data_IF_706038211486
#
_entry.id   IF_706038211486
#
_cell.length_a   1.000
_cell.length_b   1.000
_cell.length_c   1.000
_cell.angle_alpha   90.00
_cell.angle_beta   90.00
_cell.angle_gamma   90.00
#
_symmetry.space_group_name_H-M   'P 1'
#
loop_
_entity.id
_entity.type
_entity.pdbx_description
1 polymer ?
#
# COMPACT_ATOMS: atom_id res chain seq x y z
N UNK A 1 44.62 -41.08 12.28
CA UNK A 1 43.70 -40.01 12.71
C UNK A 1 44.26 -38.64 12.89
N UNK A 2 44.37 -37.59 11.96
CA UNK A 2 43.76 -37.11 11.16
C UNK A 2 43.41 -35.90 11.74
N UNK A 3 44.16 -34.53 11.35
CA UNK A 3 43.13 -33.60 11.73
C UNK A 3 45.00 -32.48 11.47
N UNK A 4 45.08 -31.50 10.93
CA UNK A 4 44.53 -30.37 10.03
C UNK A 4 45.50 -30.13 8.52
N UNK A 5 44.50 -30.07 7.60
CA UNK A 5 45.10 -29.18 5.95
C UNK A 5 45.06 -27.32 6.14
N UNK A 6 45.81 -27.08 6.21
CA UNK A 6 45.83 -25.58 5.70
C UNK A 6 46.30 -25.06 4.44
N UNK A 7 45.57 -24.34 3.89
CA UNK A 7 45.53 -23.69 2.74
C UNK A 7 47.00 -23.08 1.96
N UNK A 8 47.21 -23.66 0.70
CA UNK A 8 47.98 -22.89 0.04
C UNK A 8 47.65 -21.81 -0.67
N UNK A 9 48.69 -20.65 -0.77
CA UNK A 9 48.35 -20.14 -1.72
C UNK A 9 49.43 -19.19 -1.53
N UNK A 10 50.42 -19.28 -3.31
CA UNK A 10 51.32 -18.77 -3.94
C UNK A 10 51.45 -18.16 -5.16
N UNK A 11 51.67 -17.16 -5.62
CA UNK A 11 51.61 -15.68 -6.57
C UNK A 11 51.99 -15.97 -7.82
N UNK A 12 51.46 -14.71 -8.21
CA UNK A 12 52.92 -13.93 -8.93
C UNK A 12 52.54 -12.88 -10.06
N UNK A 13 53.28 -11.69 -9.51
CA UNK A 13 53.59 -10.11 -9.84
C UNK A 13 52.70 -9.62 -10.95
N UNK A 14 52.85 -8.26 -10.49
CA UNK A 14 53.38 -6.83 -9.84
C UNK A 14 54.36 -6.53 -10.52
N UNK A 15 54.36 -5.06 -10.82
CA UNK A 15 55.14 -3.82 -10.70
C UNK A 15 54.24 -2.84 -11.62
N UNK A 16 54.79 -1.76 -11.31
CA UNK A 16 55.45 -0.28 -9.99
C UNK A 16 55.49 0.75 -11.14
N UNK A 17 54.84 1.92 -10.29
CA UNK A 17 55.65 2.85 -8.99
C UNK A 17 54.85 3.82 -9.39
N UNK A 18 54.46 5.30 -8.27
CA UNK A 18 54.66 6.46 -7.62
C UNK A 18 55.54 6.95 -8.74
N UNK A 19 55.40 8.27 -8.96
CA UNK A 19 55.14 9.48 -7.85
C UNK A 19 54.71 11.10 -8.30
N UNK A 20 54.54 11.68 -6.97
CA UNK A 20 53.93 12.90 -6.99
C UNK A 20 54.80 14.24 -7.59
N UNK A 21 54.01 15.27 -7.67
CA UNK A 21 54.20 16.48 -7.18
C UNK A 21 53.32 17.54 -7.75
N UNK A 22 53.38 18.56 -6.25
CA UNK A 22 52.12 20.20 -6.84
C UNK A 22 53.00 21.29 -7.72
N UNK A 23 52.28 21.78 -7.88
CA UNK A 23 52.18 23.31 -8.54
C UNK A 23 52.95 24.04 -8.76
N UNK A 24 53.12 25.14 -9.51
CA UNK A 24 53.21 26.39 -9.91
C UNK A 24 53.20 27.26 -11.07
N UNK A 25 51.97 27.11 -11.55
CA UNK A 25 51.56 28.90 -11.34
C UNK A 25 52.06 29.35 -13.14
N UNK A 26 51.10 30.64 -13.09
CA UNK A 26 50.95 31.72 -14.08
C UNK A 26 50.50 31.15 -15.45
N UNK A 27 49.21 32.19 -15.86
CA UNK A 27 48.56 33.04 -16.95
C UNK A 27 48.63 32.99 -18.28
N UNK A 28 47.15 33.52 -18.57
CA UNK A 28 46.97 34.05 -20.36
C UNK A 28 46.03 32.80 -21.13
N UNK A 29 45.07 33.31 -21.16
CA UNK A 29 44.06 33.68 -22.46
C UNK A 29 43.13 32.93 -23.14
N UNK A 30 42.15 33.21 -23.28
CA UNK A 30 41.26 33.09 -24.76
C UNK A 30 40.02 31.72 -24.25
N UNK A 31 39.01 32.15 -24.26
CA UNK A 31 37.76 31.37 -24.59
C UNK A 31 37.73 30.64 -25.57
N UNK A 32 37.02 29.51 -25.43
CA UNK A 32 36.35 28.86 -26.61
C UNK A 32 35.40 27.77 -25.70
N UNK A 33 34.01 27.60 -26.02
CA UNK A 33 32.63 27.34 -25.28
C UNK A 33 33.01 25.58 -25.50
N UNK A 34 33.06 24.86 -24.35
CA UNK A 34 33.10 23.38 -24.18
C UNK A 34 31.47 22.99 -24.25
N UNK A 35 31.19 22.48 -25.17
CA UNK A 35 29.55 21.04 -25.61
C UNK A 35 30.14 20.47 -24.60
N UNK A 36 28.89 20.42 -24.03
CA UNK A 36 29.02 19.02 -23.44
C UNK A 36 28.17 18.01 -23.81
N UNK A 37 28.90 17.33 -24.04
CA UNK A 37 28.97 15.98 -24.87
C UNK A 37 27.95 15.12 -23.77
N UNK A 38 26.54 14.85 -24.21
CA UNK A 38 26.02 14.08 -23.62
C UNK A 38 26.81 12.32 -24.24
N UNK A 39 26.95 11.83 -22.82
CA UNK A 39 27.40 10.36 -23.01
C UNK A 39 26.25 9.71 -23.10
N UNK A 40 26.16 9.39 -23.96
CA UNK A 40 25.59 7.95 -25.15
C UNK A 40 25.86 6.64 -24.46
N UNK A 41 24.99 5.72 -24.35
CA UNK A 41 25.51 4.21 -24.31
C UNK A 41 24.68 4.08 -25.45
N UNK A 42 25.32 3.33 -26.99
CA UNK A 42 24.85 2.88 -27.52
C UNK A 42 25.16 1.04 -27.51
N UNK A 43 24.12 0.51 -27.33
CA UNK A 43 24.23 -1.07 -27.52
C UNK A 43 23.85 -1.19 -29.03
N UNK A 44 25.43 -2.47 -29.23
CA UNK A 44 26.03 -3.30 -30.21
C UNK A 44 25.02 -3.67 -31.04
N UNK A 45 24.00 -4.16 -30.71
CA UNK A 45 22.93 -4.63 -30.96
C UNK A 45 21.88 -3.87 -31.48
N UNK A 46 21.34 -2.77 -32.13
CA UNK A 46 19.99 -2.33 -32.58
C UNK A 46 18.97 -2.33 -32.13
N UNK A 47 18.18 -1.44 -31.27
CA UNK A 47 17.34 -1.92 -30.58
C UNK A 47 16.30 -3.28 -30.09
N UNK A 48 17.13 -4.00 -30.14
CA UNK A 48 16.62 -5.66 -29.95
C UNK A 48 16.93 -5.75 -28.25
N UNK A 49 17.27 -4.95 -27.24
CA UNK A 49 16.97 -5.34 -25.73
C UNK A 49 15.49 -4.56 -25.50
N UNK A 50 14.43 -5.82 -25.95
CA UNK A 50 13.27 -6.48 -24.94
C UNK A 50 12.73 -7.10 -25.71
N UNK A 51 12.95 -8.61 -26.00
CA UNK A 51 12.39 -9.73 -26.59
C UNK A 51 10.82 -10.04 -26.02
N UNK A 52 10.65 -10.00 -25.20
CA UNK A 52 8.78 -9.82 -24.25
C UNK A 52 8.64 -8.79 -23.58
N UNK A 53 7.87 -8.15 -23.21
CA UNK A 53 7.38 -7.77 -21.96
C UNK A 53 6.11 -8.74 -21.64
N UNK A 54 6.67 -9.58 -20.53
CA UNK A 54 5.44 -10.50 -20.32
C UNK A 54 4.33 -9.64 -19.70
N UNK A 55 3.19 -9.80 -19.53
CA UNK A 55 2.12 -8.92 -18.96
C UNK A 55 1.96 -10.03 -17.37
N UNK A 56 2.05 -9.03 -16.50
CA UNK A 56 2.06 -10.23 -14.93
C UNK A 56 0.64 -10.66 -14.92
N UNK A 57 0.53 -12.17 -15.05
CA UNK A 57 -0.48 -12.76 -14.79
C UNK A 57 -1.48 -11.59 -13.41
N UNK A 58 -2.47 -11.79 -14.11
CA UNK A 58 -3.90 -10.96 -13.13
C UNK A 58 -3.32 -12.09 -11.60
N UNK A 59 -3.29 -11.65 -10.36
CA UNK A 59 -3.71 -12.72 -9.27
C UNK A 59 -5.41 -13.34 -9.33
N UNK A 60 -6.08 -12.44 -10.04
CA UNK A 60 -7.35 -12.92 -10.44
C UNK A 60 -7.73 -13.85 -11.18
N UNK A 61 -6.92 -14.39 -12.04
CA UNK A 61 -7.42 -14.85 -13.05
C UNK A 61 -8.00 -16.55 -13.00
N UNK A 62 -8.41 -16.65 -11.48
CA UNK A 62 -9.08 -18.10 -11.11
C UNK A 62 -10.28 -18.05 -11.27
N UNK A 63 -10.35 -19.46 -11.13
CA UNK A 63 -12.46 -19.50 -11.87
C UNK A 63 -12.96 -19.29 -10.08
N UNK A 64 -14.35 -19.12 -10.48
CA UNK A 64 -14.99 -18.57 -9.51
C UNK A 64 -15.61 -19.78 -8.59
N UNK A 65 -15.25 -19.81 -6.94
CA UNK A 65 -15.72 -20.56 -6.57
C UNK A 65 -17.14 -20.71 -5.73
N UNK A 66 -17.80 -21.88 -6.07
CA UNK A 66 -18.98 -21.89 -5.56
C UNK A 66 -18.62 -22.20 -3.66
N UNK A 67 -19.66 -22.01 -2.95
CA UNK A 67 -19.49 -21.23 -1.83
C UNK A 67 -18.65 -22.99 -0.62
N UNK A 68 -19.08 -24.09 -1.28
CA UNK A 68 -18.81 -25.95 -0.68
C UNK A 68 -17.05 -25.50 -1.58
N UNK A 69 -16.77 -25.19 -2.99
CA UNK A 69 -15.58 -25.04 -3.17
C UNK A 69 -14.92 -24.21 -2.40
N UNK A 70 -15.33 -23.24 -2.22
CA UNK A 70 -14.19 -22.03 -1.13
C UNK A 70 -13.77 -22.48 -0.20
N UNK A 71 -14.77 -23.22 0.48
CA UNK A 71 -14.55 -23.79 1.96
C UNK A 71 -13.44 -25.17 1.63
N UNK A 72 -14.15 -25.77 0.96
CA UNK A 72 -13.45 -27.61 0.59
C UNK A 72 -11.71 -27.05 0.49
N UNK A 73 -11.79 -25.85 -0.69
CA UNK A 73 -10.29 -25.36 -0.85
C UNK A 73 -9.62 -25.60 0.19
N UNK A 74 -10.19 -24.33 1.29
CA UNK A 74 -9.41 -24.14 2.71
C UNK A 74 -9.22 -25.27 3.31
N UNK A 75 -10.08 -25.94 3.58
CA UNK A 75 -10.44 -27.22 4.41
C UNK A 75 -9.04 -28.46 3.46
N UNK A 76 -8.81 -28.44 2.24
CA UNK A 76 -7.90 -29.54 1.31
C UNK A 76 -6.81 -28.89 1.84
N UNK A 77 -6.05 -27.56 1.83
CA UNK A 77 -5.20 -26.67 2.22
C UNK A 77 -4.81 -27.44 3.68
N UNK A 78 -5.35 -27.00 4.64
CA UNK A 78 -5.42 -27.48 6.11
C UNK A 78 -4.86 -29.15 6.02
N UNK A 79 -5.56 -29.37 5.80
CA UNK A 79 -5.60 -31.67 5.58
C UNK A 79 -4.33 -31.58 5.06
N UNK A 80 -3.73 -31.04 3.69
CA UNK A 80 -2.53 -31.02 3.31
C UNK A 80 -1.62 -30.70 4.46
N UNK A 81 -1.48 -29.73 4.88
CA UNK A 81 -0.63 -28.45 5.70
C UNK A 81 -0.32 -29.97 7.40
N UNK A 82 -1.66 -30.79 7.75
CA UNK A 82 -1.86 -31.49 8.84
C UNK A 82 -1.93 -30.12 9.79
N UNK A 83 -2.99 -29.36 9.65
CA UNK A 83 -3.35 -28.06 10.49
C UNK A 83 -4.47 -28.16 10.45
N UNK A 84 -5.75 -28.20 11.60
CA UNK A 84 -7.20 -28.15 11.87
C UNK A 84 -7.83 -26.87 11.29
N UNK A 85 -8.53 -26.90 10.18
CA UNK A 85 -9.31 -25.30 9.69
C UNK A 85 -9.73 -24.83 10.72
N UNK A 86 -9.53 -23.51 10.78
CA UNK A 86 -10.12 -22.76 11.95
C UNK A 86 -11.71 -22.79 11.54
N UNK A 87 -12.99 -23.08 12.07
CA UNK A 87 -14.29 -22.95 12.20
C UNK A 87 -14.77 -21.46 11.93
N UNK A 88 -13.69 -20.58 12.41
CA UNK A 88 -14.45 -19.22 11.97
C UNK A 88 -14.47 -18.72 10.56
N UNK A 89 -13.12 -19.43 9.94
CA UNK A 89 -12.77 -19.03 8.36
C UNK A 89 -13.73 -19.64 7.87
N UNK A 90 -14.00 -21.10 8.23
CA UNK A 90 -15.26 -22.40 7.49
C UNK A 90 -16.09 -21.19 7.34
N UNK A 91 -17.01 -21.20 8.24
CA UNK A 91 -18.26 -20.54 8.86
C UNK A 91 -18.60 -19.47 7.78
N UNK A 92 -17.05 -18.61 7.66
CA UNK A 92 -17.68 -17.03 7.00
C UNK A 92 -17.46 -17.71 5.45
N UNK A 93 -16.50 -18.35 4.61
CA UNK A 93 -16.84 -19.12 3.41
C UNK A 93 -17.74 -19.49 2.94
N UNK A 94 -18.21 -20.30 3.50
CA UNK A 94 -19.80 -21.16 3.10
C UNK A 94 -20.79 -19.80 2.95
N UNK A 95 -20.86 -18.56 3.22
CA UNK A 95 -21.64 -17.99 2.59
C UNK A 95 -21.46 -16.77 1.72
N UNK A 96 -20.03 -17.16 1.18
CA UNK A 96 -19.51 -16.54 -0.11
C UNK A 96 -20.17 -17.35 -0.95
N UNK A 97 -20.65 -16.93 -2.50
CA UNK A 97 -20.44 -17.29 -3.70
C UNK A 97 -19.93 -16.73 -4.70
N UNK A 98 -18.31 -16.80 -5.33
CA UNK A 98 -17.87 -16.33 -6.52
C UNK A 98 -18.58 -15.85 -7.44
N UNK A 99 -19.58 -17.03 -7.87
CA UNK A 99 -19.85 -17.16 -9.12
C UNK A 99 -21.23 -16.25 -9.54
N UNK A 100 -21.68 -16.02 -8.47
CA UNK A 100 -22.99 -14.31 -8.80
C UNK A 100 -22.02 -13.01 -8.55
N UNK A 101 -20.44 -12.67 -8.13
CA UNK A 101 -19.95 -11.14 -8.40
C UNK A 101 -18.43 -11.63 -7.50
N UNK A 102 -17.79 -10.84 -8.19
CA UNK A 102 -16.57 -10.56 -7.90
C UNK A 102 -16.06 -9.30 -7.03
N UNK A 103 -17.64 -8.78 -6.52
CA UNK A 103 -16.80 -7.25 -5.39
C UNK A 103 -16.61 -7.71 -4.49
N UNK A 104 -15.75 -7.33 -3.04
CA UNK A 104 -15.32 -7.19 -2.30
C UNK A 104 -16.39 -7.45 -1.41
N UNK A 105 -16.20 -8.92 -0.30
CA UNK A 105 -16.91 -9.23 0.65
C UNK A 105 -16.66 -8.16 1.79
N UNK A 106 -17.88 -7.78 2.85
CA UNK A 106 -18.06 -7.09 3.33
C UNK A 106 -17.18 -6.99 4.97
N UNK A 107 -17.33 -8.35 5.39
CA UNK A 107 -16.03 -7.94 6.52
C UNK A 107 -15.75 -10.09 6.40
N UNK A 108 -14.44 -9.70 7.03
CA UNK A 108 -13.89 -11.13 7.05
C UNK A 108 -13.09 -10.79 8.47
N UNK A 109 -13.98 -11.85 9.82
CA UNK A 109 -13.22 -11.27 10.89
C UNK A 109 -12.90 -12.74 11.34
N UNK A 110 -11.69 -12.76 12.28
CA UNK A 110 -10.78 -14.06 13.01
C UNK A 110 -10.92 -12.89 14.32
N UNK A 111 -11.00 -12.12 14.79
CA UNK A 111 -11.43 -11.17 16.07
C UNK A 111 -11.24 -12.32 17.44
N UNK A 112 -10.27 -12.28 18.12
CA UNK A 112 -10.38 -12.87 19.56
C UNK A 112 -9.40 -13.86 19.25
N UNK A 113 -9.68 -15.08 17.93
CA UNK A 113 -9.12 -15.98 17.27
C UNK A 113 -7.54 -16.45 17.50
N UNK A 114 -6.93 -17.01 18.57
CA UNK A 114 -5.50 -16.98 18.97
C UNK A 114 -5.08 -17.86 17.86
N UNK A 115 -4.21 -16.96 16.77
CA UNK A 115 -3.48 -17.35 15.29
C UNK A 115 -1.95 -17.86 15.55
N UNK A 116 -1.67 -18.84 14.83
CA UNK A 116 -0.18 -19.30 15.06
C UNK A 116 0.23 -19.11 13.34
N UNK A 117 1.57 -18.95 13.00
CA UNK A 117 2.19 -18.53 12.25
C UNK A 117 1.63 -19.73 10.81
N UNK A 118 1.00 -21.23 11.49
CA UNK A 118 0.71 -22.20 10.41
C UNK A 118 -0.92 -21.65 9.87
N UNK A 119 -1.66 -21.02 10.49
CA UNK A 119 -2.86 -20.18 9.90
C UNK A 119 -2.66 -19.55 9.07
N UNK A 120 -1.71 -18.51 9.70
CA UNK A 120 -1.20 -17.23 8.60
C UNK A 120 -1.43 -17.65 7.08
N UNK A 121 -0.22 -18.52 7.08
CA UNK A 121 0.22 -19.23 5.93
C UNK A 121 -1.08 -19.40 4.82
N UNK A 122 -2.27 -20.22 5.27
CA UNK A 122 -3.26 -20.82 5.36
C UNK A 122 -4.54 -19.70 4.66
N UNK A 123 -4.26 -19.07 5.58
CA UNK A 123 -5.53 -17.59 4.98
C UNK A 123 -4.85 -17.15 3.73
N UNK A 124 -3.66 -17.87 3.10
CA UNK A 124 -3.23 -17.38 1.65
C UNK A 124 -4.28 -17.66 0.49
N UNK A 125 -5.48 -18.80 0.96
CA UNK A 125 -6.41 -19.57 0.68
C UNK A 125 -7.36 -19.14 0.60
N UNK A 126 -7.61 -18.22 1.34
CA UNK A 126 -8.92 -17.11 1.48
C UNK A 126 -8.35 -15.83 0.48
N UNK A 127 -7.17 -15.40 0.61
CA UNK A 127 -7.22 -14.12 0.34
C UNK A 127 -6.92 -13.80 -1.10
N UNK A 128 -6.02 -14.93 -2.04
CA UNK A 128 -5.97 -15.26 -3.30
C UNK A 128 -7.47 -15.50 -4.17
N UNK A 129 -8.26 -15.36 -3.27
CA UNK A 129 -9.99 -15.97 -3.96
C UNK A 129 -10.93 -14.93 -3.90
N UNK A 130 -10.70 -14.22 -2.03
CA UNK A 130 -11.61 -12.90 -2.06
C UNK A 130 -11.05 -11.78 -0.96
N UNK A 131 -11.42 -10.61 -1.65
CA UNK A 131 -11.46 -9.15 -1.36
C UNK A 131 -12.23 -9.20 -0.84
N UNK A 132 -12.09 -7.94 0.24
CA UNK A 132 -12.77 -8.27 1.61
C UNK A 132 -12.68 -6.32 2.04
N UNK A 133 -13.83 -5.69 2.04
CA UNK A 133 -14.26 -4.46 2.23
C UNK A 133 -13.24 -4.36 4.01
N UNK A 134 -13.78 -4.76 4.97
CA UNK A 134 -12.67 -4.98 6.23
C UNK A 134 -12.16 -6.03 6.19
N UNK A 135 -11.17 -6.16 6.91
CA UNK A 135 -10.52 -7.66 7.50
C UNK A 135 -10.11 -7.11 8.89
N UNK A 136 -10.72 -7.51 10.00
CA UNK A 136 -10.72 -7.73 11.20
C UNK A 136 -9.69 -8.85 11.99
N UNK A 137 -8.44 -8.47 12.14
CA UNK A 137 -7.68 -9.03 13.68
C UNK A 137 -6.98 -8.82 14.48
N UNK A 138 -8.41 -8.10 14.94
CA UNK A 138 -8.18 -7.24 16.25
C UNK A 138 -7.93 -9.09 17.38
N UNK A 139 -6.97 -8.65 18.68
CA UNK A 139 -6.48 -9.53 19.17
C UNK A 139 -6.55 -11.38 19.12
N UNK A 140 -5.30 -11.57 17.69
CA UNK A 140 -5.47 -12.54 17.23
C UNK A 140 -3.97 -12.97 16.78
N UNK A 141 -3.18 -12.67 19.02
CA UNK A 141 -1.66 -13.06 18.61
C UNK A 141 -0.65 -12.68 17.24
N UNK A 142 -0.62 -11.59 16.83
CA UNK A 142 0.03 -11.31 15.69
C UNK A 142 1.67 -10.82 16.03
N UNK A 143 2.60 -11.22 15.67
CA UNK A 143 3.66 -11.21 15.63
C UNK A 143 4.62 -10.62 14.71
N UNK A 144 5.66 -10.18 14.83
CA UNK A 144 6.04 -9.27 13.73
C UNK A 144 6.50 -10.02 12.40
N UNK A 145 6.72 -11.69 12.55
CA UNK A 145 7.01 -12.76 11.66
C UNK A 145 5.60 -12.57 11.17
N UNK A 146 4.63 -12.75 11.71
CA UNK A 146 2.78 -13.08 10.83
C UNK A 146 2.56 -11.59 10.68
N UNK A 147 2.62 -10.39 10.67
CA UNK A 147 2.45 -8.94 10.09
C UNK A 147 3.30 -9.74 8.69
N UNK A 148 4.55 -9.51 8.62
CA UNK A 148 5.24 -9.41 7.26
C UNK A 148 4.84 -10.17 6.61
N UNK A 149 4.19 -12.04 6.93
CA UNK A 149 3.84 -12.40 5.88
C UNK A 149 1.82 -11.94 5.37
N UNK A 150 1.53 -11.35 6.53
CA UNK A 150 0.21 -10.65 5.83
C UNK A 150 0.10 -9.75 4.85
N UNK A 151 1.09 -8.92 5.31
CA UNK A 151 1.49 -7.54 4.84
C UNK A 151 1.80 -7.82 3.10
N UNK A 152 2.52 -9.35 3.03
CA UNK A 152 2.83 -9.38 1.43
C UNK A 152 1.71 -10.34 1.02
N UNK A 153 0.88 -10.91 1.50
CA UNK A 153 -0.55 -11.40 1.08
C UNK A 153 -1.43 -10.56 0.59
N UNK A 154 -1.67 -9.28 1.62
CA UNK A 154 -2.42 -8.23 1.35
C UNK A 154 -1.71 -6.83 0.10
N UNK A 155 -0.35 -7.07 -0.12
CA UNK A 155 -0.26 -6.33 -1.09
C UNK A 155 -0.66 -6.87 -2.41
N UNK A 156 0.06 -8.18 -2.26
CA UNK A 156 -0.11 -8.91 -3.59
C UNK A 156 -1.43 -8.93 -4.01
N UNK A 157 -2.40 -9.41 -2.90
CA UNK A 157 -3.61 -10.19 -3.43
C UNK A 157 -4.72 -8.44 -2.90
N UNK A 158 -4.73 -7.34 -3.02
CA UNK A 158 -5.29 -6.01 -2.88
C UNK A 158 -5.87 -6.54 -1.31
N UNK A 159 -6.08 -7.40 -0.37
CA UNK A 159 -7.29 -8.20 -0.07
C UNK A 159 -8.20 -7.60 0.95
N UNK A 160 -7.69 -6.11 1.39
CA UNK A 160 -9.13 -5.15 2.07
C UNK A 160 -8.83 -3.92 1.90
N UNK A 161 -10.05 -2.98 1.96
CA UNK A 161 -9.91 -1.29 1.93
C UNK A 161 -10.04 -0.87 3.65
N UNK A 162 -10.01 -1.72 4.43
CA UNK A 162 -10.00 -1.53 5.74
C UNK A 162 -9.15 -2.91 6.87
N UNK A 163 -8.46 -1.85 7.65
CA UNK A 163 -7.53 -3.15 8.17
C UNK A 163 -7.79 -2.68 9.76
N UNK A 164 -8.09 -3.75 10.75
CA UNK A 164 -7.72 -3.20 12.08
C UNK A 164 -7.30 -4.66 12.85
N UNK A 165 -6.34 -4.30 13.14
CA UNK A 165 -4.54 -4.78 14.01
C UNK A 165 -4.89 -4.77 15.27
N UNK A 166 -5.75 -3.86 15.64
CA UNK A 166 -6.17 -3.54 17.16
C UNK A 166 -5.71 -4.92 18.01
N UNK A 167 -4.83 -4.44 19.67
CA UNK A 167 -4.52 -5.31 20.74
C UNK A 167 -3.74 -6.58 19.94
N UNK A 168 -2.75 -6.70 19.46
CA UNK A 168 -1.95 -7.05 18.83
C UNK A 168 -0.38 -6.79 19.30
N UNK A 169 -0.22 -6.91 21.09
CA UNK A 169 1.06 -6.08 21.79
C UNK A 169 2.26 -6.72 20.73
N UNK A 170 2.58 -8.06 20.41
CA UNK A 170 3.39 -8.57 19.85
C UNK A 170 3.68 -8.40 18.60
N UNK A 171 2.78 -7.39 18.25
CA UNK A 171 3.47 -6.11 17.21
C UNK A 171 4.91 -5.09 17.49
N UNK A 172 5.99 -5.09 16.59
CA UNK A 172 6.83 -4.20 17.65
C UNK A 172 7.70 -3.15 16.37
N UNK A 173 8.55 -3.51 16.29
CA UNK A 173 10.03 -2.61 14.91
C UNK A 173 9.65 -2.87 13.95
N UNK A 174 9.85 -4.05 13.65
CA UNK A 174 9.58 -5.35 12.43
C UNK A 174 8.22 -5.35 11.77
N UNK A 175 7.47 -4.95 12.69
CA UNK A 175 5.78 -5.60 12.05
C UNK A 175 4.82 -3.59 11.76
N UNK A 176 5.90 -3.21 12.46
CA UNK A 176 5.42 -1.84 12.21
C UNK A 176 5.84 -0.83 10.28
N UNK A 177 7.69 -1.84 10.59
CA UNK A 177 8.28 -1.42 9.00
C UNK A 177 7.37 -2.01 8.28
N UNK A 178 7.00 -3.47 8.44
CA UNK A 178 6.23 -4.04 7.53
C UNK A 178 4.25 -3.14 7.28
N UNK A 179 3.97 -3.18 8.24
CA UNK A 179 2.54 -1.84 8.05
C UNK A 179 2.98 -0.74 7.41
N UNK A 180 4.61 -0.09 7.38
CA UNK A 180 4.74 1.03 6.85
C UNK A 180 5.04 1.14 5.27
N UNK A 181 5.13 -0.43 5.15
CA UNK A 181 5.60 -1.00 3.54
C UNK A 181 4.30 -1.06 3.11
N UNK A 182 3.07 -1.65 3.72
CA UNK A 182 2.20 -2.08 3.22
C UNK A 182 1.66 -0.70 2.76
N UNK A 183 1.36 0.04 3.79
CA UNK A 183 0.71 1.26 3.38
C UNK A 183 0.88 2.03 2.38
N UNK A 184 2.47 2.19 1.95
CA UNK A 184 3.14 2.20 0.81
C UNK A 184 2.50 1.89 -0.51
N UNK A 185 2.14 0.32 -0.25
CA UNK A 185 2.08 -0.70 -1.33
C UNK A 185 1.03 -0.86 -1.64
N UNK A 186 -0.29 -0.43 -0.89
CA UNK A 186 -1.59 -0.80 -0.91
C UNK A 186 -2.45 0.90 -1.04
N UNK A 187 -3.06 1.28 -1.99
CA UNK A 187 -3.44 2.48 -2.39
C UNK A 187 -4.90 2.23 -1.62
N UNK A 188 -5.35 1.34 -2.01
CA UNK A 188 -7.10 0.74 -1.76
C UNK A 188 -7.24 0.73 -0.17
N UNK A 189 -6.29 0.85 0.68
CA UNK A 189 -6.72 1.01 2.07
C UNK A 189 -6.97 2.73 2.55
N UNK A 190 -8.01 2.53 2.96
CA UNK A 190 -8.67 3.59 3.26
C UNK A 190 -8.96 3.70 4.83
N UNK A 191 -8.88 2.67 5.48
CA UNK A 191 -8.88 2.72 7.17
C UNK A 191 -8.24 1.80 7.65
N UNK A 192 -7.06 1.80 8.82
CA UNK A 192 -5.90 1.18 9.59
C UNK A 192 -6.91 1.83 11.06
N UNK A 193 -7.12 0.79 11.72
CA UNK A 193 -7.26 0.69 13.10
C UNK A 193 -5.85 -0.38 13.76
N UNK A 194 -5.12 0.19 14.92
CA UNK A 194 -4.47 -0.08 15.05
C UNK A 194 -4.12 -0.05 16.92
N UNK A 195 -4.93 0.52 17.00
CA UNK A 195 -5.39 0.87 19.02
C UNK A 195 -5.00 -0.20 19.90
N UNK A 196 -4.06 -0.48 21.05
CA UNK A 196 -3.55 -1.03 21.78
C UNK A 196 -1.99 -1.68 21.34
N UNK A 197 -1.83 -1.37 19.57
CA UNK A 197 -0.25 -1.61 19.66
C UNK A 197 0.85 -0.46 19.75
N UNK A 198 1.82 -0.52 20.82
CA UNK A 198 2.53 0.13 21.06
C UNK A 198 3.19 0.97 19.61
N UNK A 199 3.21 1.86 20.15
CA UNK A 199 4.18 2.27 18.74
C UNK A 199 4.99 3.78 19.51
N UNK A 200 6.31 3.22 18.68
CA UNK A 200 7.16 4.10 19.64
C UNK A 200 7.96 4.93 18.35
N UNK A 201 8.81 5.81 18.62
CA UNK A 201 9.37 6.94 18.32
C UNK A 201 9.41 7.47 16.57
N UNK A 202 10.39 6.15 16.46
CA UNK A 202 11.25 5.28 15.20
C UNK A 202 9.72 4.89 14.53
N UNK A 203 8.75 3.96 14.82
CA UNK A 203 7.75 3.63 14.32
C UNK A 203 7.15 4.83 13.73
N UNK A 204 6.18 5.54 14.49
CA UNK A 204 5.84 6.99 14.18
C UNK A 204 6.19 7.67 13.07
N UNK A 205 7.95 7.81 13.35
CA UNK A 205 7.88 8.06 12.13
C UNK A 205 8.25 7.40 10.41
N UNK A 206 8.29 6.47 10.67
CA UNK A 206 7.91 5.57 9.62
C UNK A 206 6.75 5.36 8.89
N UNK A 207 5.44 5.41 10.07
CA UNK A 207 4.21 5.39 10.06
C UNK A 207 3.92 6.37 9.39
N UNK A 208 4.60 7.99 9.54
CA UNK A 208 4.03 9.02 9.21
C UNK A 208 4.44 9.31 7.90
N UNK A 209 5.44 8.75 7.69
CA UNK A 209 6.08 9.21 6.39
C UNK A 209 5.29 8.47 5.41
N UNK A 210 4.70 6.61 5.52
CA UNK A 210 4.10 6.09 4.59
C UNK A 210 2.74 6.85 4.50
N UNK A 211 2.00 7.08 5.25
CA UNK A 211 0.80 8.12 5.15
C UNK A 211 1.04 9.19 4.14
N UNK A 212 2.13 9.77 4.38
CA UNK A 212 2.35 10.82 3.29
C UNK A 212 2.89 10.16 2.00
N UNK A 213 3.45 9.31 1.76
CA UNK A 213 3.72 8.90 0.42
C UNK A 213 2.55 8.05 -0.21
N UNK A 214 2.09 7.34 0.42
CA UNK A 214 0.88 6.55 -0.14
C UNK A 214 -0.01 8.02 -0.56
N UNK A 215 -0.58 8.99 0.30
CA UNK A 215 -1.50 10.42 -0.21
C UNK A 215 -0.65 11.13 -1.57
N UNK A 216 0.40 10.98 -1.42
CA UNK A 216 1.35 11.65 -2.64
C UNK A 216 1.27 10.95 -3.99
N UNK A 217 1.42 9.77 -3.91
CA UNK A 217 0.99 8.36 -4.85
C UNK A 217 -0.38 8.59 -5.45
N UNK A 218 -1.25 7.98 -4.52
CA UNK A 218 -2.92 8.61 -4.73
C UNK A 218 -3.11 9.43 -5.33
N UNK A 219 -2.61 10.77 -4.87
CA UNK A 219 -2.83 12.07 -5.66
C UNK A 219 -2.76 12.02 -6.86
N UNK A 220 -1.36 12.20 -7.28
CA UNK A 220 -0.46 11.52 -8.31
C UNK A 220 -1.67 10.75 -9.15
N UNK A 221 -1.97 10.13 -8.86
CA UNK A 221 -2.79 8.77 -10.29
C UNK A 221 -4.11 9.21 -9.87
N UNK A 222 -5.07 10.23 -9.17
CA UNK A 222 -6.05 10.56 -9.27
C UNK A 222 -6.20 11.98 -10.31
N UNK A 223 -5.10 12.44 -10.35
CA UNK A 223 -4.99 13.37 -11.18
C UNK A 223 -5.09 12.96 -12.81
N UNK A 224 -3.94 11.86 -13.15
CA UNK A 224 -3.95 10.70 -14.23
C UNK A 224 -4.89 10.32 -14.53
N UNK A 225 -6.00 9.81 -13.65
CA UNK A 225 -7.52 9.22 -14.02
C UNK A 225 -8.08 10.25 -14.46
N UNK A 226 -8.03 11.45 -13.69
CA UNK A 226 -9.05 12.85 -13.85
C UNK A 226 -8.74 13.58 -15.30
N UNK A 227 -7.47 13.61 -15.88
CA UNK A 227 -7.16 13.79 -17.61
C UNK A 227 -7.58 12.73 -18.22
N UNK A 228 -7.20 11.59 -17.85
CA UNK A 228 -7.69 10.56 -18.97
C UNK A 228 -9.41 10.63 -19.36
N UNK A 229 -9.98 10.92 -18.09
CA UNK A 229 -10.95 11.13 -18.14
C UNK A 229 -11.98 11.85 -18.73
N UNK A 230 -11.26 13.00 -18.98
CA UNK A 230 -11.51 14.39 -19.43
C UNK A 230 -11.25 14.53 -20.97
N UNK A 231 -10.21 13.13 -21.61
CA UNK A 231 -9.63 13.28 -22.50
C UNK A 231 -10.65 12.22 -23.63
N UNK A 232 -11.30 11.21 -22.69
CA UNK A 232 -11.91 9.88 -23.29
C UNK A 232 -13.31 11.02 -23.57
N UNK A 233 -13.89 11.79 -21.86
CA UNK A 233 -14.96 12.80 -22.28
C UNK A 233 -15.22 13.00 -23.97
N UNK A 234 -13.73 13.94 -24.41
CA UNK A 234 -13.70 14.87 -25.37
C UNK A 234 -14.19 13.85 -26.88
N UNK A 235 -13.31 13.02 -26.66
CA UNK A 235 -13.64 11.79 -27.17
C UNK A 235 -14.84 11.46 -27.78
N UNK A 236 -15.35 10.85 -26.83
CA UNK A 236 -16.78 10.16 -26.69
C UNK A 236 -17.84 11.63 -27.70
N UNK A 237 -17.79 12.63 -27.10
CA UNK A 237 -18.35 14.09 -27.33
C UNK A 237 -18.14 14.23 -28.90
N UNK A 238 -16.76 14.74 -29.51
CA UNK A 238 -16.56 14.84 -30.81
C UNK A 238 -17.11 13.52 -31.78
N UNK A 239 -17.29 11.98 -31.09
CA UNK A 239 -17.77 10.88 -31.93
C UNK A 239 -19.39 11.60 -32.01
N UNK A 240 -19.53 11.92 -30.84
CA UNK A 240 -21.52 12.02 -30.98
C UNK A 240 -22.01 13.25 -31.86
N UNK A 241 -21.00 14.56 -31.91
CA UNK A 241 -20.80 15.44 -32.72
C UNK A 241 -20.88 15.14 -34.84
N UNK A 242 -19.99 13.55 -34.64
CA UNK A 242 -19.66 13.58 -36.19
C UNK A 242 -20.88 13.00 -36.89
N UNK A 243 -22.04 13.33 -37.04
CA UNK A 243 -23.26 12.57 -36.98
C UNK A 243 -23.30 11.53 -37.93
N UNK A 244 -23.90 10.76 -37.21
CA UNK A 244 -23.64 8.80 -38.33
C UNK A 244 -24.94 8.91 -38.44
N UNK A 245 -24.82 8.27 -39.53
CA UNK A 245 -25.70 8.50 -40.60
C UNK A 245 -26.47 7.09 -40.72
N UNK A 246 -25.51 5.73 -39.87
CA UNK A 246 -26.18 4.44 -39.91
C UNK A 246 -25.94 3.70 -38.34
N UNK A 247 -27.50 2.99 -38.41
CA UNK A 247 -27.37 3.09 -36.97
C UNK A 247 -26.90 1.71 -36.44
N UNK A 248 -25.81 1.08 -37.54
CA UNK A 248 -24.79 -0.02 -37.36
C UNK A 248 -23.71 0.92 -36.73
N UNK A 249 -23.18 1.91 -37.18
CA UNK A 249 -22.12 3.07 -36.88
C UNK A 249 -22.78 3.42 -35.62
N UNK A 250 -23.65 4.03 -35.28
CA UNK A 250 -24.23 4.06 -33.89
C UNK A 250 -23.75 2.74 -32.76
N UNK A 251 -23.95 1.88 -33.48
CA UNK A 251 -23.79 0.63 -32.55
C UNK A 251 -22.60 0.78 -32.03
N UNK A 252 -21.88 0.53 -32.97
CA UNK A 252 -20.37 0.20 -32.87
C UNK A 252 -19.72 1.52 -32.15
N UNK A 253 -20.26 2.59 -32.36
CA UNK A 253 -19.75 4.16 -31.49
C UNK A 253 -20.09 3.61 -30.09
N UNK A 254 -21.11 3.65 -29.76
CA UNK A 254 -21.71 2.73 -28.34
C UNK A 254 -20.78 1.80 -27.66
N UNK A 255 -20.42 0.82 -28.42
CA UNK A 255 -20.07 0.16 -28.07
C UNK A 255 -18.07 0.28 -27.64
N UNK A 256 -17.68 1.04 -28.67
CA UNK A 256 -16.49 1.92 -28.55
C UNK A 256 -16.94 2.79 -27.04
N UNK A 257 -17.49 3.82 -27.16
CA UNK A 257 -17.79 4.06 -25.85
C UNK A 257 -17.77 3.68 -24.52
N UNK A 258 -18.36 2.39 -24.62
CA UNK A 258 -18.31 1.63 -23.68
C UNK A 258 -17.04 0.97 -22.92
N UNK A 259 -16.36 0.54 -24.52
CA UNK A 259 -14.59 0.11 -23.96
C UNK A 259 -13.93 0.99 -23.79
N UNK A 260 -13.84 2.01 -23.83
CA UNK A 260 -13.54 3.81 -23.90
C UNK A 260 -13.57 4.11 -22.32
N UNK A 261 -14.51 3.72 -22.21
CA UNK A 261 -15.02 3.62 -20.47
C UNK A 261 -14.30 2.48 -19.88
N UNK A 262 -13.99 1.82 -19.86
CA UNK A 262 -13.78 0.29 -19.32
C UNK A 262 -11.99 0.10 -19.72
N UNK A 263 -11.40 1.37 -20.84
CA UNK A 263 -9.80 1.26 -21.28
C UNK A 263 -9.80 2.69 -20.07
N UNK A 264 -10.40 3.43 -19.29
CA UNK A 264 -10.04 4.51 -18.67
C UNK A 264 -9.62 4.70 -17.28
N UNK A 265 -9.47 3.07 -17.03
CA UNK A 265 -8.53 2.90 -15.66
C UNK A 265 -7.58 2.76 -16.29
N UNK A 266 -6.48 2.99 -15.59
CA UNK A 266 -5.00 2.81 -16.25
C UNK A 266 -4.64 1.57 -15.98
N UNK A 267 -3.36 0.99 -16.86
CA UNK A 267 -2.42 0.07 -17.83
C UNK A 267 -2.87 -1.69 -16.51
N UNK A 268 -3.19 -1.39 -15.20
CA UNK A 268 -3.35 -2.36 -14.01
C UNK A 268 -4.59 -2.95 -13.84
N UNK A 269 -5.34 -1.95 -14.64
CA UNK A 269 -7.08 -2.26 -14.35
C UNK A 269 -7.36 -3.19 -15.89
N UNK A 270 -7.21 -3.09 -16.74
CA UNK A 270 -7.69 -4.10 -17.87
C UNK A 270 -7.34 -5.17 -17.87
N UNK A 271 -6.85 -6.22 -16.96
CA UNK A 271 -7.47 -7.34 -16.25
C UNK A 271 -8.63 -7.23 -15.55
N UNK A 272 -9.26 -6.37 -14.70
CA UNK A 272 -10.57 -6.35 -13.77
C UNK A 272 -11.55 -6.22 -14.85
N UNK A 273 -12.37 -7.30 -15.53
CA UNK A 273 -13.81 -7.54 -16.24
C UNK A 273 -14.59 -6.88 -15.39
N UNK A 274 -14.68 -6.78 -14.00
CA UNK A 274 -15.89 -6.28 -13.20
C UNK A 274 -16.05 -5.11 -12.87
N UNK A 275 -17.23 -4.58 -13.59
CA UNK A 275 -17.82 -3.21 -13.49
C UNK A 275 -17.92 -2.52 -12.00
N UNK A 276 -18.24 -3.36 -11.07
CA UNK A 276 -18.20 -2.88 -9.79
C UNK A 276 -16.92 -2.46 -8.73
N UNK A 277 -15.73 -3.21 -9.51
CA UNK A 277 -14.30 -3.41 -8.81
C UNK A 277 -13.57 -2.14 -9.57
N UNK A 278 -14.13 -1.28 -10.58
CA UNK A 278 -13.62 -0.11 -11.91
C UNK A 278 -14.19 0.77 -10.63
N UNK A 279 -15.38 0.74 -10.07
CA UNK A 279 -16.05 2.00 -9.23
C UNK A 279 -14.83 2.21 -7.87
N UNK A 280 -14.01 1.62 -7.47
CA UNK A 280 -13.38 1.86 -6.38
C UNK A 280 -11.87 2.36 -6.68
N UNK A 281 -11.82 2.83 -8.21
CA UNK A 281 -10.84 3.27 -9.04
C UNK A 281 -11.13 5.01 -9.07
N UNK A 282 -10.30 5.53 -9.12
CA UNK A 282 -8.96 6.00 -8.33
C UNK A 282 -9.24 5.63 -6.66
N UNK A 283 -7.56 5.31 -6.62
CA UNK A 283 -8.28 5.02 -4.82
C UNK A 283 -7.34 6.16 -4.47
N UNK A 284 -8.16 6.17 -3.16
CA UNK A 284 -7.99 7.71 -2.74
C UNK A 284 -7.13 7.70 -1.48
N UNK A 285 -6.56 6.82 -1.07
CA UNK A 285 -5.51 6.16 0.17
C UNK A 285 -6.17 6.46 1.18
N UNK A 286 -5.16 6.26 2.59
CA UNK A 286 -5.91 6.20 3.85
C UNK A 286 -6.72 8.04 4.48
N UNK A 287 -8.30 7.18 4.92
CA UNK A 287 -8.80 8.01 4.99
C UNK A 287 -9.40 8.26 6.65
N UNK A 288 -8.75 6.90 7.10
CA UNK A 288 -9.02 7.18 8.22
C UNK A 288 -7.86 6.09 8.94
N UNK A 289 -7.86 6.57 10.27
CA UNK A 289 -6.76 6.29 11.31
C UNK A 289 -7.27 6.09 12.82
N UNK A 290 -7.24 5.00 13.12
CA UNK A 290 -7.15 5.24 14.51
C UNK A 290 -5.67 4.37 15.54
N UNK A 291 -5.88 5.12 16.28
CA UNK A 291 -3.97 5.03 17.23
C UNK A 291 -4.48 5.35 18.63
N UNK A 292 -5.71 5.00 19.01
CA UNK A 292 -5.88 4.26 20.44
C UNK A 292 -4.92 3.90 21.60
N UNK A 293 -5.10 4.53 22.39
CA UNK A 293 -3.64 3.30 23.14
C UNK A 293 -2.22 2.89 22.99
N UNK A 294 -1.96 3.77 21.78
CA UNK A 294 -0.61 3.44 21.54
C UNK A 294 0.48 3.93 21.94
N UNK A 295 0.54 5.18 22.70
CA UNK A 295 1.28 5.77 23.36
C UNK A 295 1.97 6.75 22.71
N UNK A 296 1.09 7.16 21.84
CA UNK A 296 1.88 8.26 20.61
C UNK A 296 1.50 9.95 21.17
N UNK A 297 2.61 10.00 21.94
CA UNK A 297 3.00 11.70 23.00
C UNK A 297 4.10 12.51 22.44
N UNK A 298 4.10 13.58 22.79
CA UNK A 298 4.98 14.46 22.54
C UNK A 298 6.00 14.85 21.21
N UNK A 299 7.01 14.07 21.13
CA UNK A 299 7.89 14.16 19.56
C UNK A 299 7.04 13.38 18.51
N UNK A 300 6.61 11.84 18.87
CA UNK A 300 6.08 11.33 17.98
C UNK A 300 4.79 12.07 17.66
N UNK A 301 4.07 12.46 18.49
CA UNK A 301 2.95 12.90 17.64
C UNK A 301 2.99 13.72 17.10
N UNK A 302 4.14 14.66 17.15
CA UNK A 302 4.76 15.94 15.92
C UNK A 302 4.69 15.64 14.66
N UNK A 303 5.91 14.61 15.04
CA UNK A 303 6.32 13.80 13.43
C UNK A 303 5.16 12.73 12.93
N UNK A 304 3.80 12.23 13.92
CA UNK A 304 2.70 11.95 13.50
C UNK A 304 1.96 13.06 13.01
N UNK A 305 1.65 14.54 13.05
CA UNK A 305 1.12 14.93 12.61
C UNK A 305 1.56 15.76 11.13
N UNK A 306 3.07 15.80 11.18
CA UNK A 306 3.42 16.28 9.92
C UNK A 306 3.23 15.82 8.33
N UNK A 307 2.61 13.92 9.15
CA UNK A 307 2.62 12.90 7.99
C UNK A 307 1.00 13.15 7.56
N UNK A 308 0.32 13.24 8.86
CA UNK A 308 -1.49 13.42 8.58
C UNK A 308 -1.95 14.61 7.46
N UNK A 309 -0.93 16.06 7.94
CA UNK A 309 -1.13 17.03 7.48
C UNK A 309 -1.06 17.38 5.88
N UNK A 310 0.24 16.43 5.18
CA UNK A 310 -0.24 16.44 4.55
C UNK A 310 -0.68 14.89 3.25
N UNK A 311 -1.58 14.30 4.23
CA UNK A 311 -2.26 13.12 3.31
C UNK A 311 -3.95 13.06 3.19
N UNK A 312 -4.49 12.21 2.88
CA UNK A 312 -6.11 12.64 2.85
C UNK A 312 -7.07 11.98 4.09
N UNK A 313 -6.40 11.88 5.13
CA UNK A 313 -6.91 11.64 6.60
C UNK A 313 -8.26 12.34 6.51
N UNK A 314 -8.83 12.34 6.88
CA UNK A 314 -10.63 12.87 7.32
C UNK A 314 -10.93 12.15 8.60
N UNK A 315 -10.90 11.31 8.93
CA UNK A 315 -10.91 10.32 10.39
C UNK A 315 -9.86 10.41 11.41
N UNK A 316 -9.14 10.97 12.21
CA UNK A 316 -8.37 10.54 13.38
C UNK A 316 -8.78 10.17 14.41
N UNK A 317 -8.31 9.58 15.16
CA UNK A 317 -8.51 8.78 16.56
C UNK A 317 -7.29 8.47 17.35
N UNK A 318 -6.90 9.41 18.43
CA UNK A 318 -5.65 9.34 19.12
C UNK A 318 -6.51 8.92 20.88
N UNK A 319 -7.83 8.50 20.95
CA UNK A 319 -8.28 8.62 22.32
C UNK A 319 -6.99 7.61 23.28
N UNK A 320 -6.78 8.12 24.50
CA UNK A 320 -6.26 7.46 25.44
C UNK A 320 -4.71 7.00 25.28
N UNK A 321 -3.96 8.04 24.80
CA UNK A 321 -2.65 8.12 24.51
C UNK A 321 -2.05 8.96 25.51
N UNK A 322 -2.36 9.62 26.61
CA UNK A 322 -2.05 10.45 27.92
C UNK A 322 -1.49 11.61 26.95
N UNK A 323 -2.06 12.23 26.39
CA UNK A 323 -1.86 13.41 25.73
C UNK A 323 -2.18 14.67 26.55
N UNK A 324 -1.13 15.09 27.05
CA UNK A 324 -1.11 16.42 27.56
C UNK A 324 -0.97 18.05 26.92
N UNK A 325 -1.26 19.03 28.16
CA UNK A 325 -1.88 20.54 27.59
C UNK A 325 -0.41 20.66 26.58
N UNK A 326 0.99 20.50 27.18
CA UNK A 326 2.21 20.24 25.72
C UNK A 326 1.65 19.83 24.52
N UNK A 327 1.43 18.75 24.48
CA UNK A 327 1.12 17.94 23.51
C UNK A 327 0.26 18.48 22.16
N UNK A 328 -0.81 19.44 23.03
CA UNK A 328 -2.04 19.87 22.18
C UNK A 328 -1.56 20.94 20.78
N UNK A 329 -0.64 21.88 21.04
CA UNK A 329 0.25 22.65 20.62
C UNK A 329 0.90 22.01 19.36
N UNK A 330 0.88 20.85 19.13
CA UNK A 330 1.54 20.00 17.98
C UNK A 330 0.34 19.29 17.18
N UNK A 331 -1.16 19.58 17.83
CA UNK A 331 -2.39 19.41 16.84
C UNK A 331 -3.12 20.58 15.75
N UNK A 332 -2.41 21.90 16.81
CA UNK A 332 -2.78 23.04 16.01
C UNK A 332 -2.72 23.29 14.21
N UNK A 333 -1.83 22.78 13.96
CA UNK A 333 -1.45 22.49 12.12
C UNK A 333 -2.70 21.59 11.72
N UNK A 334 -3.05 20.89 12.50
CA UNK A 334 -4.27 19.69 12.06
C UNK A 334 -5.21 20.75 12.05
N UNK A 335 -5.45 21.40 12.96
CA UNK A 335 -6.54 21.97 12.99
C UNK A 335 -6.90 23.34 12.55
N UNK A 336 -5.77 23.66 12.23
CA UNK A 336 -5.72 25.18 10.93
C UNK A 336 -5.57 24.98 9.58
N UNK A 337 -4.86 24.22 9.60
CA UNK A 337 -4.68 23.44 7.80
C UNK A 337 -4.99 22.71 7.41
N UNK A 338 -5.38 21.37 8.38
CA UNK A 338 -5.62 20.12 7.72
C UNK A 338 -7.12 20.24 6.81
N UNK A 339 -7.38 20.54 6.07
CA UNK A 339 -8.43 21.09 5.06
C UNK A 339 -9.40 19.71 4.57
N UNK A 340 -8.70 18.68 5.01
CA UNK A 340 -9.33 17.49 4.38
C UNK A 340 -9.93 16.61 6.33
N UNK A 341 -9.78 17.38 7.54
CA UNK A 341 -9.44 16.27 9.06
C UNK A 341 -11.21 16.77 9.24
N UNK A 342 -12.25 16.02 9.38
CA UNK A 342 -13.72 16.07 10.01
C UNK A 342 -14.14 15.63 11.48
N UNK A 343 -13.22 14.64 11.25
CA UNK A 343 -13.45 13.94 12.59
C UNK A 343 -11.95 13.73 13.31
N UNK A 344 -12.27 13.89 14.70
CA UNK A 344 -10.62 14.11 15.61
C UNK A 344 -10.97 13.77 17.09
N UNK A 345 -10.62 12.85 17.55
CA UNK A 345 -11.13 11.80 18.80
C UNK A 345 -9.80 11.98 19.31
N UNK A 346 -9.59 12.81 20.47
CA UNK A 346 -9.12 13.37 21.34
C UNK A 346 -9.67 12.62 23.21
N UNK A 347 -10.40 12.11 23.44
CA UNK A 347 -11.35 11.57 24.34
C UNK A 347 -9.96 10.71 25.12
N UNK A 348 -10.33 10.72 26.64
CA UNK A 348 -9.73 10.07 27.34
C UNK A 348 -7.91 10.26 27.61
N UNK A 349 -7.53 11.20 27.15
CA UNK A 349 -6.58 12.02 26.93
C UNK A 349 -6.39 13.42 28.45
N UNK A 350 -5.14 13.48 29.20
CA UNK A 350 -5.11 14.57 30.04
C UNK A 350 -4.84 16.09 29.40
N UNK A 351 -5.52 16.41 28.49
CA UNK A 351 -5.42 17.85 27.88
C UNK A 351 -5.81 19.32 28.70
N UNK A 352 -6.50 18.98 29.61
CA UNK A 352 -7.28 19.68 30.53
C UNK A 352 -7.68 21.23 29.91
N UNK A 353 -7.82 22.51 30.70
CA UNK A 353 -8.43 23.52 29.74
C UNK A 353 -6.91 24.10 29.51
N UNK A 354 -6.06 23.98 30.02
CA UNK A 354 -4.54 24.65 29.35
C UNK A 354 -4.46 24.44 27.86
N UNK A 355 -5.16 23.20 27.50
CA UNK A 355 -4.69 22.39 26.24
C UNK A 355 -5.07 23.16 25.04
N UNK A 356 -6.35 23.77 25.59
CA UNK A 356 -7.49 24.21 24.62
C UNK A 356 -6.93 26.27 24.71
N UNK A 357 -6.24 26.46 25.22
CA UNK A 357 -5.96 27.73 25.24
C UNK A 357 -5.12 28.55 23.78
N UNK A 358 -4.82 27.37 23.43
CA UNK A 358 -3.46 27.38 22.26
C UNK A 358 -4.21 27.68 20.92
N UNK A 359 -5.68 27.81 21.31
CA UNK A 359 -6.34 28.07 20.07
C UNK A 359 -7.08 29.36 20.02
N UNK A 360 -6.99 30.33 20.85
CA UNK A 360 -7.55 31.51 21.16
C UNK A 360 -6.43 32.41 20.11
#
# INVERSE_FOLDING_TARGET
MTEDEHAKVVPVNGNNHSESNQHRENDDDSESAEVRHKRSVRFGDGDQLITAVFEANSPWANEPLNPYELAGAYKLRCDVEGIVPLYSVLSQLESINLRYSYARRDVFTLKGTQLKAPHIELLEEVFKRVQFELINLENTNLTDETMSALCEMFEFYESCAELCLARNPQITGEGWKAVARLLRKLPCLRWLDVRGIPLNESDTQSLSHAIRSQAMCCRAEMSKFSKYQLANQRLAESVLTAGLTDEEQRTQVNKLACEMKRLATCQTHAAIKCQQCLSQIPYRGLRGLHLGSTKVRDIALSRLVTGIRLSSICDLRLPDNHLTPSDAVFLIPLLRFGATLRYLDLSRNRLGDEGLQGYR
#
